data_IF_738053585342
#
_entry.id   IF_738053585342
#
_cell.length_a   1.000
_cell.length_b   1.000
_cell.length_c   1.000
_cell.angle_alpha   90.00
_cell.angle_beta   90.00
_cell.angle_gamma   90.00
#
_symmetry.space_group_name_H-M   'P 1'
#
loop_
_entity.id
_entity.type
_entity.pdbx_description
1 polymer ?
#
# COMPACT_ATOMS: atom_id res chain seq x y z
N UNK A 1 35.98 -59.70 26.37
CA UNK A 1 35.03 -59.55 26.71
C UNK A 1 33.87 -58.41 26.96
N UNK A 2 34.50 -57.16 25.77
CA UNK A 2 34.31 -55.72 25.87
C UNK A 2 33.68 -54.89 24.79
N UNK A 3 33.32 -56.05 23.81
CA UNK A 3 33.32 -55.42 22.68
C UNK A 3 31.53 -54.83 22.40
N UNK A 4 31.08 -55.64 23.17
CA UNK A 4 29.21 -55.40 22.98
C UNK A 4 28.96 -53.97 23.60
N UNK A 5 29.43 -53.57 24.14
CA UNK A 5 29.12 -52.08 24.94
C UNK A 5 29.32 -50.84 24.35
N UNK A 6 30.01 -50.45 22.84
CA UNK A 6 30.27 -49.47 22.24
C UNK A 6 29.35 -49.47 21.32
N UNK A 7 28.34 -50.82 20.66
CA UNK A 7 27.99 -51.07 19.65
C UNK A 7 26.08 -49.99 19.79
N UNK A 8 25.68 -49.98 20.92
CA UNK A 8 24.57 -49.06 21.88
C UNK A 8 24.58 -47.71 21.95
N UNK A 9 25.86 -47.27 21.89
CA UNK A 9 25.62 -45.24 21.79
C UNK A 9 25.93 -44.64 20.22
N UNK A 10 26.00 -45.71 19.43
CA UNK A 10 25.86 -44.74 17.86
C UNK A 10 24.83 -44.82 17.17
N UNK A 11 23.61 -45.11 17.92
CA UNK A 11 21.83 -45.14 17.35
C UNK A 11 21.05 -43.77 17.31
N UNK A 12 21.43 -43.28 18.65
CA UNK A 12 20.67 -42.08 18.93
C UNK A 12 21.27 -40.55 18.26
N UNK A 13 22.23 -40.46 17.49
CA UNK A 13 22.29 -38.98 16.96
C UNK A 13 22.10 -38.73 15.68
N UNK A 14 21.32 -39.47 15.20
CA UNK A 14 20.75 -39.30 13.64
C UNK A 14 19.37 -38.47 13.69
N UNK A 15 18.73 -38.08 14.46
CA UNK A 15 17.22 -37.89 14.44
C UNK A 15 16.99 -36.89 14.57
N UNK A 16 18.26 -35.37 14.49
CA UNK A 16 17.82 -34.36 15.27
C UNK A 16 17.77 -33.01 14.16
N UNK A 17 17.63 -33.62 12.74
CA UNK A 17 17.87 -32.10 11.40
C UNK A 17 16.80 -32.04 10.69
N UNK A 18 15.71 -32.61 11.19
CA UNK A 18 14.28 -31.75 10.25
C UNK A 18 13.77 -31.19 10.82
N UNK A 19 14.67 -29.62 10.73
CA UNK A 19 13.89 -28.44 11.32
C UNK A 19 13.42 -27.96 9.67
N UNK A 20 12.11 -28.78 9.85
CA UNK A 20 11.50 -28.11 9.14
C UNK A 20 10.94 -26.70 8.22
N UNK A 21 12.34 -25.85 7.44
CA UNK A 21 12.12 -24.30 7.17
C UNK A 21 10.36 -24.28 6.84
N UNK A 22 9.78 -24.08 7.97
CA UNK A 22 8.27 -23.84 8.06
C UNK A 22 8.44 -22.10 7.10
N UNK A 23 8.00 -21.88 6.28
CA UNK A 23 7.48 -20.95 4.95
C UNK A 23 6.16 -19.94 5.68
N UNK A 24 7.12 -19.29 6.88
CA UNK A 24 6.02 -18.33 7.40
C UNK A 24 5.34 -17.20 6.72
N UNK A 25 4.29 -16.94 5.84
CA UNK A 25 3.73 -15.65 5.47
C UNK A 25 4.07 -14.62 6.28
N UNK A 26 4.43 -13.78 5.55
CA UNK A 26 4.96 -12.84 5.93
C UNK A 26 3.60 -11.71 5.77
N UNK A 27 3.65 -10.18 6.33
CA UNK A 27 2.92 -9.29 6.24
C UNK A 27 4.42 -7.78 5.69
N UNK A 28 4.63 -7.96 4.43
CA UNK A 28 5.31 -7.12 3.75
C UNK A 28 5.34 -5.58 4.19
N UNK A 29 6.02 -4.92 3.19
CA UNK A 29 6.34 -3.70 3.11
C UNK A 29 4.88 -2.79 2.41
N UNK A 30 4.62 -1.51 2.67
CA UNK A 30 3.66 -0.94 2.27
C UNK A 30 3.92 -0.08 1.05
N UNK A 31 3.21 0.34 -0.32
CA UNK A 31 3.57 1.21 -0.94
C UNK A 31 2.40 2.14 -1.04
N UNK A 32 2.62 3.36 -0.82
CA UNK A 32 1.65 4.63 -1.09
C UNK A 32 1.72 5.03 -2.74
N UNK A 33 0.55 5.13 -3.30
CA UNK A 33 0.37 5.72 -4.40
C UNK A 33 -0.09 6.82 -4.89
N UNK A 34 -1.81 6.77 -3.63
CA UNK A 34 -2.12 7.86 -3.71
C UNK A 34 -1.59 9.26 -2.85
N UNK A 35 -1.80 10.76 -2.90
CA UNK A 35 -1.53 11.54 -2.58
C UNK A 35 -2.63 12.18 -1.15
N UNK A 36 -2.83 13.12 -0.36
CA UNK A 36 -3.78 13.43 0.66
C UNK A 36 -4.51 14.03 0.09
N UNK A 37 -5.74 14.17 0.51
CA UNK A 37 -6.55 14.59 -0.22
C UNK A 37 -7.04 13.75 -1.78
N UNK A 38 -6.81 12.46 -1.65
CA UNK A 38 -7.47 11.48 -2.78
C UNK A 38 -7.82 10.38 -2.11
N UNK A 39 -8.50 9.56 -2.61
CA UNK A 39 -9.02 7.83 -2.02
C UNK A 39 -7.48 7.12 -1.89
N UNK A 40 -7.11 6.69 -0.98
CA UNK A 40 -6.04 5.70 -0.58
C UNK A 40 -6.11 4.72 -1.80
N UNK A 41 -5.17 4.75 -1.92
CA UNK A 41 -4.24 3.42 -2.78
C UNK A 41 -2.77 3.32 -2.19
N UNK A 42 -3.02 2.09 -1.96
CA UNK A 42 -1.22 1.09 -1.29
C UNK A 42 -1.44 -0.20 -2.06
N UNK A 43 -0.44 -0.93 -1.80
CA UNK A 43 -0.18 -1.93 -1.81
C UNK A 43 0.90 -2.82 -0.68
N UNK A 44 0.23 -3.63 -0.13
CA UNK A 44 1.09 -4.36 0.79
C UNK A 44 2.02 -5.87 -0.42
N UNK A 45 3.11 -6.15 0.06
CA UNK A 45 3.88 -7.42 -0.19
C UNK A 45 3.25 -8.01 0.60
N UNK A 46 3.64 -8.88 0.00
CA UNK A 46 3.59 -10.47 1.04
C UNK A 46 4.72 -11.40 0.23
N UNK A 47 5.42 -11.73 1.61
CA UNK A 47 7.03 -12.62 2.06
C UNK A 47 6.42 -13.93 2.00
N UNK A 48 6.86 -14.35 1.52
CA UNK A 48 7.02 -16.64 1.68
C UNK A 48 5.60 -16.94 0.98
N UNK A 49 5.16 -16.18 0.04
CA UNK A 49 3.33 -16.40 -0.97
C UNK A 49 3.60 -17.46 -2.06
N UNK A 50 4.68 -17.94 -1.49
CA UNK A 50 4.94 -18.95 -3.21
C UNK A 50 4.08 -20.10 -2.90
N UNK A 51 3.01 -20.02 -4.14
CA UNK A 51 1.88 -21.30 -4.29
C UNK A 51 1.29 -21.31 -3.85
N UNK A 52 0.86 -19.66 -3.32
CA UNK A 52 -0.49 -19.53 -2.79
C UNK A 52 -1.30 -18.03 -3.43
N UNK A 53 -2.63 -18.65 -3.80
CA UNK A 53 -3.24 -17.61 -4.63
C UNK A 53 -4.21 -16.32 -3.57
N UNK A 54 -4.64 -15.57 -4.54
CA UNK A 54 -5.83 -14.56 -3.75
C UNK A 54 -6.96 -15.59 -2.47
N UNK A 55 -7.09 -16.41 -2.91
CA UNK A 55 -8.48 -17.65 -2.84
C UNK A 55 -7.82 -17.89 -1.12
N UNK A 56 -6.28 -18.07 -1.38
CA UNK A 56 -6.05 -18.69 0.07
C UNK A 56 -6.30 -18.30 1.33
N UNK A 57 -6.27 -16.72 1.22
CA UNK A 57 -5.58 -15.49 2.23
C UNK A 57 -6.74 -14.66 2.19
N UNK A 58 -7.35 -14.40 3.43
CA UNK A 58 -8.50 -13.37 3.53
C UNK A 58 -7.76 -12.47 4.40
N UNK A 59 -7.71 -10.98 4.04
CA UNK A 59 -7.27 -9.67 4.40
C UNK A 59 -8.31 -8.37 5.05
N UNK A 60 -8.57 -8.25 6.00
CA UNK A 60 -9.39 -7.03 6.45
C UNK A 60 -8.36 -6.61 7.73
N UNK A 61 -9.55 -5.31 7.75
CA UNK A 61 -9.39 -4.13 8.99
C UNK A 61 -9.57 -5.23 10.29
N UNK A 62 -8.35 -5.22 11.22
CA UNK A 62 -8.41 -5.92 12.56
C UNK A 62 -9.85 -5.19 13.34
N UNK A 63 -10.10 -6.16 13.90
CA UNK A 63 -11.22 -5.52 15.34
C UNK A 63 -11.21 -4.58 15.94
N UNK A 64 -11.74 -4.09 16.64
CA UNK A 64 -11.70 -3.46 17.72
C UNK A 64 -11.15 -3.41 19.09
N UNK A 65 -11.02 -5.21 19.56
CA UNK A 65 -10.63 -5.60 20.40
C UNK A 65 -8.79 -5.58 19.94
N UNK A 66 -8.43 -5.72 18.85
CA UNK A 66 -7.14 -5.61 18.30
C UNK A 66 -6.45 -4.56 18.42
N UNK A 67 -7.08 -3.34 18.05
CA UNK A 67 -6.53 -2.12 18.22
C UNK A 67 -6.40 -1.86 19.45
N UNK A 68 -7.49 -1.70 20.57
CA UNK A 68 -7.72 -1.88 22.26
C UNK A 68 -6.40 -2.47 22.65
N UNK A 69 -6.42 -3.52 22.53
CA UNK A 69 -4.92 -4.55 23.07
C UNK A 69 -3.85 -4.01 22.77
N UNK A 70 -3.64 -3.48 21.70
CA UNK A 70 -2.05 -2.64 21.46
C UNK A 70 -2.52 -1.04 21.66
N UNK A 71 -3.34 -0.43 23.00
CA UNK A 71 -3.56 0.88 22.55
C UNK A 71 -3.61 2.09 21.61
N UNK A 72 -4.53 1.18 20.57
CA UNK A 72 -3.80 2.11 19.30
C UNK A 72 -6.12 2.55 19.41
N UNK A 73 -5.96 3.73 18.59
CA UNK A 73 -7.46 4.42 18.00
C UNK A 73 -7.86 4.13 16.80
N UNK A 74 -8.75 3.38 16.77
CA UNK A 74 -9.35 2.81 15.69
C UNK A 74 -10.81 4.18 15.40
N UNK A 75 -10.16 5.21 14.20
CA UNK A 75 -11.03 6.26 13.97
C UNK A 75 -12.21 5.26 12.61
N UNK A 76 -13.20 6.34 12.49
CA UNK A 76 -14.30 5.27 11.66
C UNK A 76 -13.59 5.89 10.17
N UNK A 77 -12.85 6.76 9.24
CA UNK A 77 -12.17 6.84 8.45
C UNK A 77 -11.57 5.69 7.82
N UNK A 78 -10.69 4.82 9.01
CA UNK A 78 -10.53 3.33 8.51
C UNK A 78 -11.59 2.34 8.26
N UNK A 79 -13.20 2.01 8.27
CA UNK A 79 -14.20 1.29 8.41
C UNK A 79 -14.54 1.17 7.02
N UNK A 80 -13.68 2.52 6.11
CA UNK A 80 -14.19 2.60 4.51
C UNK A 80 -13.27 1.97 3.87
N UNK A 81 -11.40 1.51 4.56
CA UNK A 81 -10.95 0.78 4.08
C UNK A 81 -11.62 -1.01 3.45
N UNK A 82 -10.99 -1.25 2.27
CA UNK A 82 -11.42 -2.11 1.35
C UNK A 82 -9.54 -2.68 1.04
N UNK A 83 -9.88 -4.26 1.13
CA UNK A 83 -8.33 -4.91 1.19
C UNK A 83 -8.83 -5.98 0.69
N UNK A 84 -8.20 -6.56 -0.84
CA UNK A 84 -8.08 -7.12 -1.80
C UNK A 84 -6.91 -8.10 -2.20
N UNK A 85 -6.64 -8.83 -1.43
CA UNK A 85 -6.14 -9.96 -2.16
C UNK A 85 -5.86 -10.22 -3.74
N UNK A 86 -4.45 -10.03 -4.50
CA UNK A 86 -3.90 -9.83 -5.61
C UNK A 86 -2.97 -10.57 -5.93
N UNK A 87 -2.57 -10.65 -7.62
CA UNK A 87 -1.88 -10.82 -8.05
C UNK A 87 -1.08 -10.21 -8.78
N UNK A 88 -0.04 -9.92 -8.54
CA UNK A 88 1.18 -8.74 -9.04
C UNK A 88 2.54 -9.30 -9.44
N UNK A 89 2.74 -9.61 -10.66
CA UNK A 89 4.16 -9.98 -11.08
C UNK A 89 4.15 -11.53 -10.92
N UNK A 90 3.38 -12.19 -10.41
CA UNK A 90 3.49 -13.57 -10.02
C UNK A 90 3.64 -13.64 -8.09
N UNK A 91 3.49 -12.01 -7.69
CA UNK A 91 3.75 -12.16 -6.31
C UNK A 91 2.19 -12.08 -5.80
N UNK A 92 1.87 -12.52 -4.45
CA UNK A 92 0.78 -12.14 -4.15
C UNK A 92 0.76 -11.03 -3.26
N UNK A 93 0.15 -10.22 -3.36
CA UNK A 93 -0.01 -8.56 -2.88
C UNK A 93 -1.72 -8.60 -2.33
N UNK A 94 -1.51 -7.46 -1.28
CA UNK A 94 -2.98 -7.39 -1.04
C UNK A 94 -3.14 -5.53 -1.56
N UNK A 95 -3.92 -5.30 -2.08
CA UNK A 95 -4.36 -3.51 -2.45
C UNK A 95 -5.28 -3.34 -1.11
N UNK A 96 -4.62 -2.20 -1.24
CA UNK A 96 -5.66 -1.34 0.03
C UNK A 96 -6.40 0.00 -0.95
N UNK A 97 -7.28 -0.09 -0.89
CA UNK A 97 -7.84 1.42 -1.54
C UNK A 97 -9.21 1.56 -0.34
N UNK A 98 -9.38 2.71 -0.63
CA UNK A 98 -10.22 3.77 0.37
C UNK A 98 -11.54 4.15 -0.53
N UNK A 99 -12.93 4.45 -0.05
CA UNK A 99 -13.96 4.36 -0.92
C UNK A 99 -14.31 6.39 -1.60
N UNK A 100 -13.69 6.71 0.09
CA UNK A 100 -13.39 8.64 0.74
C UNK A 100 -11.77 8.80 0.65
N UNK A 101 -11.86 10.03 0.22
CA UNK A 101 -10.77 11.00 -0.14
C UNK A 101 -9.82 10.72 1.20
N UNK A 102 -8.72 10.76 1.89
CA UNK A 102 -8.03 10.49 3.19
C UNK A 102 -7.54 11.89 3.14
N UNK A 103 -8.02 13.01 4.38
CA UNK A 103 -7.91 14.31 4.85
C UNK A 103 -6.90 14.03 5.53
N UNK A 104 -6.29 13.45 6.48
CA UNK A 104 -5.29 12.91 7.67
C UNK A 104 -3.87 12.88 7.18
N UNK A 105 -2.83 13.45 7.05
CA UNK A 105 -1.57 13.29 6.52
C UNK A 105 -1.04 12.20 7.32
N UNK A 106 -1.48 11.68 7.94
CA UNK A 106 -1.12 10.33 9.20
C UNK A 106 -2.13 9.36 8.77
N UNK A 107 -1.83 8.06 8.59
CA UNK A 107 -2.66 7.25 8.84
C UNK A 107 -1.97 5.80 9.38
N UNK A 108 -2.62 5.41 10.46
CA UNK A 108 -2.14 4.03 10.71
C UNK A 108 -3.45 3.51 11.04
N UNK A 109 -3.30 1.83 10.71
CA UNK A 109 -4.16 0.97 10.88
C UNK A 109 -3.43 -0.34 11.23
N UNK A 110 -4.38 -1.05 11.33
CA UNK A 110 -4.30 -2.72 11.91
C UNK A 110 -4.80 -3.79 10.78
N UNK A 111 -3.57 -4.28 10.16
CA UNK A 111 -4.33 -5.51 9.14
C UNK A 111 -4.22 -6.95 10.08
N UNK A 112 -5.13 -7.74 9.28
CA UNK A 112 -5.16 -9.09 9.77
C UNK A 112 -5.22 -9.78 8.78
N UNK A 113 -4.50 -10.74 8.73
CA UNK A 113 -4.19 -11.49 7.25
C UNK A 113 -4.76 -13.26 8.17
N UNK A 114 -5.96 -13.22 7.63
CA UNK A 114 -5.59 -15.02 7.63
C UNK A 114 -5.77 -16.22 7.08
N UNK A 115 -5.39 -17.43 7.10
CA UNK A 115 -5.57 -18.23 6.24
C UNK A 115 -5.61 -19.67 7.19
N UNK A 116 -5.65 -20.74 6.00
CA UNK A 116 -5.70 -22.00 6.94
C UNK A 116 -5.26 -22.41 8.34
N UNK A 117 -3.89 -22.03 8.52
CA UNK A 117 -3.18 -22.62 9.43
C UNK A 117 -2.92 -21.30 10.11
N UNK A 118 -3.44 -20.05 10.55
CA UNK A 118 -3.52 -18.94 11.08
C UNK A 118 -4.07 -17.97 10.73
N UNK A 119 -3.46 -16.91 11.65
CA UNK A 119 -3.46 -15.40 11.54
C UNK A 119 -2.03 -14.81 11.86
N UNK A 120 -2.32 -13.58 11.38
CA UNK A 120 -0.97 -12.72 11.53
C UNK A 120 -1.87 -11.47 11.18
N UNK A 121 -1.01 -10.56 12.65
CA UNK A 121 -1.63 -9.27 12.86
C UNK A 121 -0.57 -8.40 12.34
N UNK A 122 -0.49 -7.35 11.63
CA UNK A 122 0.34 -5.87 10.98
C UNK A 122 -0.16 -4.94 11.50
N UNK A 123 0.52 -3.62 12.04
CA UNK A 123 0.40 -2.14 11.96
C UNK A 123 1.59 -1.93 11.10
N UNK A 124 0.34 -1.00 9.94
CA UNK A 124 1.26 0.11 9.24
C UNK A 124 0.75 1.16 9.18
N UNK A 125 1.65 2.16 9.15
CA UNK A 125 1.75 3.44 9.18
C UNK A 125 1.89 4.11 7.72
N UNK A 126 0.81 5.28 7.40
CA UNK A 126 1.12 5.21 6.50
C UNK A 126 1.08 7.37 6.38
N UNK A 127 2.17 7.80 6.13
CA UNK A 127 2.25 9.43 5.67
C UNK A 127 1.56 9.52 4.06
N UNK A 128 1.07 10.40 4.27
CA UNK A 128 0.46 10.95 2.83
C UNK A 128 0.98 12.33 2.66
N UNK A 129 1.79 12.28 1.49
CA UNK A 129 1.87 13.59 0.91
C UNK A 129 1.10 14.82 0.86
N UNK A 130 1.59 15.78 0.33
CA UNK A 130 0.36 16.72 0.04
C UNK A 130 0.01 16.54 -1.72
N UNK A 131 -0.94 16.71 -2.55
CA UNK A 131 -0.85 16.47 -3.76
C UNK A 131 0.20 17.74 -4.51
N UNK A 132 1.17 17.38 -5.38
CA UNK A 132 1.50 18.23 -6.24
C UNK A 132 1.21 18.90 -7.07
N UNK A 133 1.01 20.43 -6.59
CA UNK A 133 0.62 21.81 -7.01
C UNK A 133 1.11 21.45 -8.55
N UNK A 134 0.13 21.07 -9.44
CA UNK A 134 0.80 21.44 -11.02
C UNK A 134 -0.73 23.12 -11.15
N UNK A 135 0.34 23.96 -11.28
CA UNK A 135 -0.15 25.01 -12.03
C UNK A 135 -1.01 24.65 -13.28
N UNK A 136 -2.19 24.99 -13.21
CA UNK A 136 -2.62 24.97 -14.40
C UNK A 136 -2.38 25.85 -15.68
N UNK A 137 -2.13 25.44 -16.52
CA UNK A 137 -1.79 26.24 -18.09
C UNK A 137 -2.62 27.44 -18.01
N UNK A 138 -1.73 28.61 -17.88
CA UNK A 138 -2.58 29.92 -18.02
C UNK A 138 -2.43 30.09 -19.22
N UNK A 139 -3.21 29.73 -20.10
CA UNK A 139 -4.14 30.14 -20.98
C UNK A 139 -4.10 31.58 -21.32
N UNK A 140 -2.87 32.10 -21.78
CA UNK A 140 -2.97 33.30 -21.92
C UNK A 140 -4.19 33.86 -23.21
N UNK A 141 -4.64 34.52 -23.03
CA UNK A 141 -6.01 34.88 -23.39
C UNK A 141 -5.22 36.22 -24.43
N UNK A 142 -4.46 36.07 -25.30
CA UNK A 142 -4.20 37.08 -26.68
C UNK A 142 -5.08 37.67 -27.26
N UNK A 143 -6.17 38.18 -26.08
CA UNK A 143 -7.07 39.41 -26.52
C UNK A 143 -6.80 40.61 -26.27
N UNK A 144 -5.78 41.46 -27.63
CA UNK A 144 -5.77 42.22 -27.42
C UNK A 144 -4.62 43.10 -27.93
N UNK A 145 -3.95 42.81 -29.05
CA UNK A 145 -3.51 43.81 -30.07
C UNK A 145 -3.73 43.53 -31.57
N UNK A 146 -4.87 43.93 -31.89
CA UNK A 146 -5.56 43.60 -33.30
C UNK A 146 -6.22 45.20 -33.33
N UNK A 147 -6.78 45.82 -32.47
CA UNK A 147 -7.66 46.58 -33.01
C UNK A 147 -6.88 47.98 -32.70
N UNK A 148 -5.30 48.49 -32.94
CA UNK A 148 -4.83 50.05 -33.18
C UNK A 148 -4.29 50.27 -33.93
N UNK A 149 -4.32 49.11 -35.61
CA UNK A 149 -3.14 49.60 -36.78
C UNK A 149 -4.67 49.85 -37.35
N UNK A 150 -5.66 49.98 -37.52
CA UNK A 150 -6.75 50.85 -38.55
C UNK A 150 -7.11 52.34 -38.26
N UNK A 151 -7.12 53.04 -37.15
CA UNK A 151 -6.93 54.54 -37.29
C UNK A 151 -6.06 55.15 -37.47
N UNK A 152 -4.65 54.93 -38.25
CA UNK A 152 -3.74 55.88 -38.41
C UNK A 152 -3.25 56.01 -39.85
N UNK A 153 -4.60 55.67 -40.71
CA UNK A 153 -4.43 55.93 -42.30
C UNK A 153 -5.24 56.88 -42.39
N UNK A 154 -6.28 57.34 -42.13
CA UNK A 154 -7.00 58.29 -42.99
C UNK A 154 -6.50 59.80 -42.20
N UNK A 155 -5.49 60.47 -41.29
CA UNK A 155 -5.54 62.21 -41.32
C UNK A 155 -4.25 62.51 -42.29
N UNK A 156 -3.79 61.56 -43.34
CA UNK A 156 -2.47 62.26 -43.92
C UNK A 156 -3.37 62.67 -45.86
N UNK A 157 -4.43 62.95 -45.55
CA UNK A 157 -4.77 63.17 -47.28
C UNK A 157 -5.78 64.51 -47.36
N UNK A 158 -5.28 65.32 -46.16
CA UNK A 158 -6.12 66.56 -46.49
C UNK A 158 -5.33 68.32 -45.82
N UNK A 159 -3.98 68.61 -46.81
CA UNK A 159 -3.45 69.77 -47.12
C UNK A 159 -2.76 69.85 -48.77
N UNK A 160 -3.09 70.09 -49.25
CA UNK A 160 -2.81 70.95 -50.29
C UNK A 160 -4.42 71.63 -51.42
#
# INVERSE_FOLDING_TARGET
MTIRRHLLYGFTSLTAWYAGAGYALGLGEVTLQSALNQPLQATIQLHDSEGLGPSDVVVALAGAEAFARLGMARPLSLTDLRFTPAMDNRQLVIRVESGSPINEPYLSFLVQLKRANGSLLREYTLLLDPPLYQPAPVMASSRGMAADAAQNSEDALDEE
#
